data_IF_471166679019
#
_entry.id   IF_471166679019
#
_cell.length_a   1.000
_cell.length_b   1.000
_cell.length_c   1.000
_cell.angle_alpha   90.00
_cell.angle_beta   90.00
_cell.angle_gamma   90.00
#
_symmetry.space_group_name_H-M   'P 1'
#
loop_
_entity.id
_entity.type
_entity.pdbx_description
1 polymer ?
#
# COMPACT_ATOMS: atom_id res chain seq x y z
N UNK A 1 -6.75 3.78 -19.17
CA UNK A 1 -6.83 5.14 -20.04
C UNK A 1 -7.08 3.97 -21.64
N UNK A 2 -6.45 2.83 -22.16
CA UNK A 2 -6.94 2.26 -23.42
C UNK A 2 -8.45 1.49 -23.11
N UNK A 3 -8.47 0.73 -21.77
CA UNK A 3 -9.82 0.25 -21.49
C UNK A 3 -10.68 1.12 -21.13
N UNK A 4 -10.92 2.33 -21.25
CA UNK A 4 -11.97 3.19 -21.18
C UNK A 4 -12.27 3.87 -19.77
N UNK A 5 -11.19 3.44 -19.04
CA UNK A 5 -11.18 4.15 -17.66
C UNK A 5 -11.14 5.77 -18.10
N UNK A 6 -11.87 6.46 -17.10
CA UNK A 6 -11.29 8.02 -16.87
C UNK A 6 -10.56 8.29 -15.73
N UNK A 7 -9.79 8.41 -15.85
CA UNK A 7 -8.17 8.68 -14.86
C UNK A 7 -8.05 9.86 -14.38
N UNK A 8 -7.73 10.39 -13.12
CA UNK A 8 -7.01 11.16 -12.43
C UNK A 8 -5.47 10.94 -12.28
N UNK A 9 -4.29 11.34 -11.92
CA UNK A 9 -2.83 11.18 -11.27
C UNK A 9 -3.01 12.14 -10.22
N UNK A 10 -2.75 11.59 -8.73
CA UNK A 10 -2.43 12.71 -7.62
C UNK A 10 -0.99 12.07 -7.22
N UNK A 11 -0.53 13.05 -7.04
CA UNK A 11 1.23 13.28 -6.48
C UNK A 11 1.04 13.68 -5.43
N UNK A 12 2.22 13.33 -4.34
CA UNK A 12 2.65 14.16 -2.76
C UNK A 12 4.18 14.12 -3.36
N UNK A 13 4.40 15.03 -3.39
CA UNK A 13 5.58 15.34 -3.33
C UNK A 13 5.86 15.28 -1.26
N UNK A 14 6.53 14.57 -0.61
CA UNK A 14 7.21 14.86 0.52
C UNK A 14 8.54 16.05 0.85
N UNK A 15 9.23 16.51 -0.20
CA UNK A 15 10.53 16.45 0.04
C UNK A 15 11.40 15.89 0.78
N UNK A 16 10.83 14.61 1.35
CA UNK A 16 12.09 13.86 2.23
C UNK A 16 13.23 13.24 1.26
N UNK A 17 13.72 13.69 -0.09
CA UNK A 17 14.55 13.04 -0.50
C UNK A 17 15.21 14.46 -1.48
N UNK A 18 15.29 15.84 -0.94
CA UNK A 18 15.56 16.86 -1.54
C UNK A 18 15.29 16.94 -3.29
N UNK A 19 15.98 17.19 -3.92
CA UNK A 19 16.30 17.36 -5.55
C UNK A 19 15.48 16.18 -6.36
N UNK A 20 15.97 14.97 -5.62
CA UNK A 20 15.06 13.77 -5.99
C UNK A 20 13.69 13.58 -5.99
N UNK A 21 13.20 13.86 -5.04
CA UNK A 21 11.55 14.26 -4.71
C UNK A 21 10.92 15.45 -6.41
N UNK A 22 11.43 16.10 -5.98
CA UNK A 22 11.34 16.80 -7.22
C UNK A 22 11.44 16.43 -8.80
N UNK A 23 12.14 16.24 -9.08
CA UNK A 23 12.71 15.04 -10.34
C UNK A 23 11.61 14.44 -10.41
N UNK A 24 11.05 13.42 -9.70
CA UNK A 24 9.90 12.71 -9.51
C UNK A 24 8.61 12.88 -9.63
N UNK A 25 8.39 14.43 -8.78
CA UNK A 25 6.78 15.57 -9.65
C UNK A 25 7.04 15.42 -10.93
N UNK A 26 8.25 16.31 -11.23
CA UNK A 26 8.53 16.56 -12.98
C UNK A 26 8.57 15.50 -13.52
N UNK A 27 8.74 14.16 -13.48
CA UNK A 27 8.93 12.77 -14.27
C UNK A 27 7.30 12.43 -14.36
N UNK A 28 6.12 12.38 -12.74
CA UNK A 28 5.38 12.47 -13.45
C UNK A 28 4.33 13.00 -14.11
N UNK A 29 4.52 13.78 -13.93
CA UNK A 29 3.94 15.75 -14.17
C UNK A 29 4.12 15.10 -15.51
N UNK A 30 5.39 14.99 -16.71
CA UNK A 30 5.41 14.54 -17.74
C UNK A 30 4.94 13.64 -18.44
N UNK A 31 4.83 12.40 -17.49
CA UNK A 31 3.91 11.15 -17.84
C UNK A 31 2.95 11.66 -18.10
N UNK A 32 1.95 12.25 -17.10
CA UNK A 32 0.46 12.80 -17.24
C UNK A 32 -0.15 13.42 -18.51
N UNK A 33 1.17 14.43 -18.28
CA UNK A 33 0.98 15.63 -19.97
C UNK A 33 0.80 14.64 -21.03
N UNK A 34 1.92 13.65 -21.33
CA UNK A 34 2.14 12.85 -22.49
C UNK A 34 0.99 11.99 -22.75
N UNK A 35 0.24 11.27 -21.81
CA UNK A 35 -0.95 10.28 -21.41
C UNK A 35 -2.34 11.70 -21.73
N UNK A 36 -2.49 12.87 -21.73
CA UNK A 36 -3.74 14.25 -21.47
C UNK A 36 -4.73 13.51 -20.39
N UNK A 37 -3.72 12.92 -19.49
CA UNK A 37 -4.37 12.89 -18.09
C UNK A 37 -4.26 14.25 -17.20
N UNK A 38 -5.54 14.43 -16.25
CA UNK A 38 -5.38 15.37 -15.40
C UNK A 38 -4.36 15.13 -14.12
N UNK A 39 -3.19 16.25 -13.92
CA UNK A 39 -2.63 16.01 -12.86
C UNK A 39 -2.92 16.93 -11.48
N UNK A 40 -2.94 16.30 -10.32
CA UNK A 40 -2.70 17.14 -8.95
C UNK A 40 -1.48 16.54 -8.17
N UNK A 41 -1.04 17.49 -8.07
CA UNK A 41 -0.02 17.71 -7.16
C UNK A 41 -0.12 18.30 -5.30
N UNK A 42 0.22 17.85 -4.56
CA UNK A 42 0.74 18.62 -3.38
C UNK A 42 2.05 18.66 -2.94
N UNK A 43 2.49 19.54 -2.09
CA UNK A 43 3.62 19.56 -1.40
C UNK A 43 3.45 19.76 -0.37
N UNK A 44 4.43 18.63 0.99
CA UNK A 44 4.41 18.03 2.50
C UNK A 44 5.78 18.93 2.91
N UNK A 45 5.46 19.76 4.08
CA UNK A 45 6.47 19.60 4.99
C UNK A 45 6.32 18.66 6.09
N UNK A 46 6.48 17.19 5.68
CA UNK A 46 6.66 16.20 6.18
C UNK A 46 6.75 16.44 7.31
N UNK A 47 8.14 17.20 7.76
CA UNK A 47 8.82 16.61 9.06
C UNK A 47 8.28 17.63 10.07
N UNK A 48 7.45 18.76 9.85
CA UNK A 48 6.80 19.59 10.61
C UNK A 48 5.31 18.89 10.53
N UNK A 49 4.78 18.60 9.92
CA UNK A 49 3.52 17.54 10.21
C UNK A 49 3.83 16.69 11.36
N UNK A 50 4.94 15.73 10.57
CA UNK A 50 4.89 14.48 11.42
C UNK A 50 5.72 14.63 13.09
N UNK A 51 5.95 16.13 13.03
CA UNK A 51 6.33 16.64 15.09
C UNK A 51 5.00 17.40 15.02
N UNK A 52 3.75 17.46 14.98
CA UNK A 52 2.56 18.62 15.17
C UNK A 52 1.78 16.98 15.39
N UNK A 53 1.66 15.96 14.57
CA UNK A 53 1.23 14.94 14.74
C UNK A 53 1.79 14.27 15.80
N UNK A 54 3.04 14.50 16.18
CA UNK A 54 3.44 13.44 17.92
C UNK A 54 4.23 11.63 16.65
N UNK A 55 4.00 11.76 15.51
CA UNK A 55 4.13 10.51 14.96
C UNK A 55 5.24 10.53 14.34
N UNK A 56 5.71 8.83 13.13
CA UNK A 56 6.85 8.65 12.48
C UNK A 56 6.47 9.69 11.70
N UNK A 57 7.80 10.12 10.51
CA UNK A 57 7.82 10.52 9.32
C UNK A 57 6.67 9.84 8.47
N UNK A 58 7.47 8.40 8.26
CA UNK A 58 6.51 7.29 7.61
C UNK A 58 4.97 7.80 7.89
N UNK A 59 4.54 7.58 8.94
CA UNK A 59 3.50 7.83 9.25
C UNK A 59 2.53 8.70 8.80
N UNK A 60 3.35 10.19 9.06
CA UNK A 60 2.59 11.29 9.13
C UNK A 60 2.58 11.27 7.15
N UNK A 61 3.69 10.47 6.25
CA UNK A 61 3.75 10.56 4.81
C UNK A 61 2.55 9.77 4.46
N UNK A 62 2.16 9.26 5.07
CA UNK A 62 1.26 8.09 4.81
C UNK A 62 -0.29 8.47 5.17
N UNK A 63 -0.64 8.95 5.86
CA UNK A 63 -1.62 9.79 7.05
C UNK A 63 -2.11 10.93 5.27
N UNK A 64 -1.07 11.90 5.35
CA UNK A 64 -1.24 12.63 4.39
C UNK A 64 -1.26 12.18 2.90
N UNK A 65 -0.81 11.45 2.71
CA UNK A 65 -0.94 10.69 1.12
C UNK A 65 -2.11 10.64 1.01
N UNK A 66 -3.04 9.35 1.83
CA UNK A 66 -4.22 8.96 2.21
C UNK A 66 -4.92 10.19 2.04
N UNK A 67 -5.10 11.11 2.99
CA UNK A 67 -6.01 12.63 2.98
C UNK A 67 -5.97 12.98 1.66
N UNK A 68 -5.05 13.29 0.80
CA UNK A 68 -4.73 14.10 -0.53
C UNK A 68 -5.52 13.13 -1.54
N UNK A 69 -5.31 11.71 -1.17
CA UNK A 69 -6.27 10.77 -2.07
C UNK A 69 -7.72 11.04 -2.20
N UNK A 70 -8.15 11.07 -1.16
CA UNK A 70 -9.34 11.41 -0.89
C UNK A 70 -9.71 12.55 -1.19
N UNK A 71 -9.40 13.71 -1.22
CA UNK A 71 -9.81 15.05 -1.59
C UNK A 71 -9.49 15.03 -3.02
N UNK A 72 -8.48 14.95 -3.77
CA UNK A 72 -8.44 14.91 -4.64
C UNK A 72 -9.86 13.72 -5.52
N UNK A 73 -10.07 12.55 -5.01
CA UNK A 73 -11.28 11.51 -5.66
C UNK A 73 -12.04 12.74 -5.14
N UNK A 74 -12.51 13.43 -4.86
CA UNK A 74 -14.05 14.12 -3.88
C UNK A 74 -13.88 15.20 -5.30
N UNK A 75 -12.81 15.83 -5.25
CA UNK A 75 -12.55 17.10 -6.28
C UNK A 75 -13.08 16.41 -7.98
N UNK A 76 -12.27 15.63 -8.64
CA UNK A 76 -12.39 14.93 -9.50
C UNK A 76 -13.39 13.68 -9.51
N UNK A 77 -14.48 13.53 -9.07
CA UNK A 77 -15.74 12.50 -9.21
C UNK A 77 -15.22 11.06 -9.30
N UNK A 78 -14.00 11.02 -8.51
CA UNK A 78 -13.28 9.54 -8.52
C UNK A 78 -14.22 8.65 -7.60
N UNK A 79 -14.67 7.37 -8.03
CA UNK A 79 -15.00 6.46 -7.52
C UNK A 79 -13.98 5.85 -6.48
N UNK A 80 -12.68 5.17 -7.03
CA UNK A 80 -11.73 4.64 -6.73
C UNK A 80 -10.20 5.16 -6.78
N UNK A 81 -9.74 4.99 -5.96
CA UNK A 81 -7.81 5.30 -5.58
C UNK A 81 -7.19 4.25 -5.74
N UNK A 82 -6.37 4.12 -7.44
CA UNK A 82 -5.67 3.29 -7.30
C UNK A 82 -4.25 3.16 -7.23
N UNK A 83 -3.62 2.10 -5.91
CA UNK A 83 -2.41 2.82 -5.54
C UNK A 83 -1.51 1.24 -6.00
N UNK A 84 -0.27 1.25 -6.20
CA UNK A 84 0.88 -0.05 -6.94
C UNK A 84 1.06 -0.59 -5.65
N UNK A 85 0.45 -1.28 -5.19
CA UNK A 85 0.87 -2.61 -3.76
C UNK A 85 1.04 -3.67 -4.63
N UNK A 86 2.24 -4.71 -4.54
CA UNK A 86 2.22 -5.69 -5.46
C UNK A 86 2.47 -6.58 -4.64
N UNK A 87 2.56 -7.86 -5.39
CA UNK A 87 2.56 -9.56 -4.50
C UNK A 87 3.83 -9.05 -3.46
N UNK A 88 4.87 -8.56 -3.78
CA UNK A 88 6.40 -8.59 -3.39
C UNK A 88 6.18 -7.82 -1.75
N UNK A 89 5.51 -6.64 -1.98
CA UNK A 89 5.13 -5.80 -1.00
C UNK A 89 3.88 -6.69 0.15
N UNK A 90 3.26 -7.01 -0.34
CA UNK A 90 2.23 -8.00 0.57
C UNK A 90 2.97 -9.47 1.25
N UNK A 91 3.92 -9.40 0.70
CA UNK A 91 4.77 -10.38 1.56
C UNK A 91 6.10 -9.56 2.83
N UNK A 92 6.41 -8.70 2.40
CA UNK A 92 6.89 -7.51 2.95
C UNK A 92 6.42 -7.00 4.64
N UNK A 93 5.15 -6.97 4.17
CA UNK A 93 4.28 -6.62 4.96
C UNK A 93 3.46 -7.26 6.14
N UNK A 94 3.64 -8.69 5.83
CA UNK A 94 3.33 -9.58 6.34
C UNK A 94 4.78 -10.00 7.72
N UNK A 95 5.90 -10.06 6.90
CA UNK A 95 7.12 -10.33 7.72
C UNK A 95 7.07 -8.96 8.48
N UNK A 96 6.89 -7.82 8.45
CA UNK A 96 6.73 -6.76 9.28
C UNK A 96 5.67 -6.53 10.03
N UNK A 97 4.61 -7.19 9.95
CA UNK A 97 3.90 -7.78 10.87
C UNK A 97 3.91 -8.97 12.07
N UNK A 98 4.51 -9.53 11.06
CA UNK A 98 4.98 -10.89 12.01
C UNK A 98 5.94 -10.35 13.21
N UNK A 99 6.99 -9.76 12.97
CA UNK A 99 8.56 -9.03 13.81
C UNK A 99 7.63 -8.35 14.69
N UNK A 100 6.28 -7.17 14.51
CA UNK A 100 6.21 -6.63 15.61
C UNK A 100 4.63 -7.03 16.41
N UNK A 101 4.32 -8.46 16.26
CA UNK A 101 3.34 -9.31 16.90
C UNK A 101 2.18 -9.36 16.61
N UNK A 102 1.78 -9.47 15.06
CA UNK A 102 0.14 -9.30 14.67
C UNK A 102 -0.13 -11.00 14.79
N UNK A 103 -1.33 -10.15 15.17
CA UNK A 103 -2.75 -11.80 15.24
C UNK A 103 -3.59 -11.91 13.59
N UNK A 104 -4.11 -13.06 13.34
CA UNK A 104 -4.39 -13.00 11.97
C UNK A 104 -5.23 -12.20 11.52
N UNK A 105 -5.74 -10.99 11.76
CA UNK A 105 -5.60 -9.72 11.24
C UNK A 105 -4.70 -9.00 10.49
N UNK A 106 -3.27 -9.07 10.85
CA UNK A 106 -2.06 -8.44 10.72
C UNK A 106 -1.50 -9.33 9.30
N UNK A 107 -1.66 -10.76 9.87
CA UNK A 107 -0.95 -11.88 9.10
C UNK A 107 -1.54 -12.24 7.24
N UNK A 108 -2.86 -11.29 7.87
CA UNK A 108 -3.90 -12.17 6.37
C UNK A 108 -3.50 -11.44 5.04
N UNK A 109 -2.69 -10.14 5.27
CA UNK A 109 -2.09 -9.85 3.91
C UNK A 109 -2.94 -8.37 3.74
N UNK A 110 -2.76 -7.60 2.37
CA UNK A 110 -3.97 -6.58 1.98
C UNK A 110 -4.77 -6.78 1.22
N UNK A 111 -5.84 -6.35 1.57
CA UNK A 111 -6.91 -6.61 1.05
C UNK A 111 -7.14 -5.55 -0.53
N UNK A 112 -7.72 -6.71 -1.50
CA UNK A 112 -7.67 -6.21 -2.96
C UNK A 112 -8.57 -4.48 -2.75
N UNK A 113 -9.63 -4.80 -2.09
CA UNK A 113 -10.10 -3.42 -1.86
C UNK A 113 -10.50 -2.81 -0.55
N UNK A 114 -10.22 -1.44 -0.01
CA UNK A 114 -10.42 -1.29 1.00
C UNK A 114 -10.97 0.00 1.43
N UNK A 115 -12.20 -0.05 1.42
CA UNK A 115 -13.11 1.35 1.29
C UNK A 115 -13.42 1.78 -0.51
N UNK A 116 -12.59 3.30 -0.56
CA UNK A 116 -12.42 3.44 -2.33
C UNK A 116 -10.76 2.99 -2.72
N UNK A 117 -10.33 2.32 -1.91
CA UNK A 117 -8.42 2.06 -2.38
C UNK A 117 -9.06 0.49 -3.31
N UNK A 118 -8.11 0.92 -4.23
CA UNK A 118 -7.52 -0.78 -4.62
C UNK A 118 -6.22 -0.48 -4.94
N UNK A 119 -6.10 -1.87 -5.09
CA UNK A 119 -4.72 -2.25 -5.56
C UNK A 119 -4.72 -3.50 -6.41
N UNK A 120 -5.00 -2.84 -7.52
CA UNK A 120 -4.66 -3.90 -9.09
C UNK A 120 -3.80 -4.48 -9.21
N UNK A 121 -2.54 -4.46 -8.68
CA UNK A 121 -1.30 -5.43 -8.81
C UNK A 121 -0.94 -6.16 -7.86
N UNK A 122 -1.74 -6.12 -6.92
CA UNK A 122 -1.76 -7.04 -5.98
C UNK A 122 -1.40 -8.51 -5.87
N UNK A 123 -1.91 -9.03 -7.03
CA UNK A 123 -1.61 -10.29 -7.34
C UNK A 123 0.01 -10.92 -8.45
N UNK A 124 0.63 -9.68 -8.64
CA UNK A 124 1.37 -9.22 -9.53
C UNK A 124 2.78 -8.94 -9.16
N UNK A 125 3.69 -10.04 -9.17
CA UNK A 125 5.06 -9.92 -8.77
C UNK A 125 5.61 -9.21 -9.08
N UNK A 126 7.08 -8.25 -8.33
CA UNK A 126 7.64 -6.74 -8.73
C UNK A 126 8.19 -7.04 -10.39
N UNK A 127 8.83 -8.97 -10.08
CA UNK A 127 9.80 -9.58 -11.68
C UNK A 127 8.71 -8.98 -12.70
N UNK A 128 7.59 -9.75 -12.72
CA UNK A 128 6.75 -9.09 -13.67
C UNK A 128 6.43 -8.22 -14.01
N UNK A 129 6.22 -7.09 -12.95
CA UNK A 129 6.11 -5.80 -13.36
C UNK A 129 7.35 -5.34 -13.93
N UNK A 130 8.64 -6.09 -13.81
CA UNK A 130 9.53 -5.15 -14.61
C UNK A 130 9.67 -5.55 -16.22
N UNK A 131 9.31 -6.89 -16.26
CA UNK A 131 9.14 -7.78 -17.91
C UNK A 131 8.36 -6.84 -18.59
N UNK A 132 6.71 -6.44 -17.91
CA UNK A 132 6.00 -5.94 -18.40
C UNK A 132 6.73 -4.40 -18.86
N UNK A 133 7.50 -3.45 -17.91
CA UNK A 133 7.95 -2.06 -18.15
C UNK A 133 9.19 -2.19 -19.76
N UNK A 134 9.99 -3.99 -19.51
CA UNK A 134 10.91 -3.56 -20.50
C UNK A 134 10.05 -4.08 -21.70
N UNK A 135 9.43 -4.68 -21.85
CA UNK A 135 8.42 -5.23 -22.94
C UNK A 135 7.38 -4.08 -23.90
N UNK A 136 7.22 -3.17 -23.06
CA UNK A 136 6.73 -2.26 -23.67
C UNK A 136 7.17 -0.62 -23.70
N UNK A 137 8.45 -0.61 -23.39
CA UNK A 137 9.05 0.24 -23.64
C UNK A 137 9.03 1.17 -22.48
N UNK A 138 8.88 1.28 -21.23
CA UNK A 138 7.91 2.06 -20.69
C UNK A 138 9.26 2.65 -19.56
N UNK A 139 8.90 4.13 -19.99
CA UNK A 139 9.99 4.95 -18.80
C UNK A 139 9.54 4.57 -17.59
N UNK A 140 10.37 4.46 -16.10
CA UNK A 140 10.26 4.60 -15.15
C UNK A 140 11.48 5.03 -14.22
N UNK A 141 11.13 5.39 -12.98
CA UNK A 141 12.16 5.78 -11.80
C UNK A 141 12.76 5.00 -10.91
N UNK A 142 14.03 4.94 -10.39
CA UNK A 142 14.37 3.72 -9.88
C UNK A 142 14.28 5.19 -8.41
N UNK A 143 13.93 4.55 -6.96
CA UNK A 143 14.00 5.53 -5.88
C UNK A 143 15.13 5.02 -5.21
N UNK A 144 16.25 5.88 -5.04
CA UNK A 144 17.61 5.45 -4.70
C UNK A 144 17.69 4.69 -3.20
N UNK A 145 16.54 5.55 -1.99
CA UNK A 145 16.25 5.25 -1.27
C UNK A 145 15.65 3.51 -0.98
N UNK A 146 15.23 2.90 -1.75
CA UNK A 146 15.13 1.52 -1.89
C UNK A 146 16.16 0.25 -1.63
N UNK A 147 17.55 0.67 -1.70
CA UNK A 147 18.55 0.42 -1.52
C UNK A 147 19.14 0.13 0.01
N UNK A 148 18.88 1.38 0.68
CA UNK A 148 18.94 2.03 1.85
C UNK A 148 18.35 1.32 2.93
N UNK A 149 19.34 -0.46 3.36
CA UNK A 149 18.60 -1.02 4.77
C UNK A 149 18.34 -0.87 5.98
N UNK A 150 18.41 0.57 6.45
CA UNK A 150 18.20 1.70 7.38
C UNK A 150 16.76 0.95 8.02
N UNK A 151 15.84 0.98 6.81
CA UNK A 151 14.75 0.90 7.28
C UNK A 151 14.60 -0.43 7.66
N UNK A 152 13.03 -1.21 8.20
CA UNK A 152 12.91 -2.58 8.69
C UNK A 152 12.33 -2.95 7.61
N UNK A 153 11.54 -2.35 6.84
CA UNK A 153 10.90 -3.23 5.35
C UNK A 153 12.32 -3.46 4.55
N UNK A 154 13.01 -2.54 4.11
CA UNK A 154 14.09 -2.99 3.39
C UNK A 154 14.98 -4.10 3.82
N UNK A 155 15.45 -4.41 5.18
CA UNK A 155 15.75 -5.20 5.44
C UNK A 155 15.18 -6.41 5.25
N UNK A 156 13.92 -6.74 4.91
CA UNK A 156 12.91 -8.14 4.97
C UNK A 156 13.45 -8.02 3.06
N UNK A 157 13.07 -7.12 2.40
CA UNK A 157 13.17 -7.03 1.21
C UNK A 157 14.38 -7.60 1.12
N UNK A 158 15.87 -7.46 1.75
CA UNK A 158 17.31 -7.84 1.12
C UNK A 158 18.21 -8.68 1.80
N UNK A 159 17.30 -9.44 3.07
CA UNK A 159 18.36 -9.92 3.72
C UNK A 159 17.30 -10.85 4.18
N UNK A 160 16.01 -11.12 4.30
CA UNK A 160 15.14 -12.32 4.84
C UNK A 160 14.55 -13.17 3.25
N UNK A 161 13.65 -12.21 2.52
CA UNK A 161 13.27 -12.76 1.73
C UNK A 161 14.13 -13.29 0.77
N UNK A 162 15.17 -13.08 0.06
CA UNK A 162 16.43 -13.71 -0.73
C UNK A 162 16.22 -14.95 -0.36
N UNK A 163 16.90 -15.17 1.08
CA UNK A 163 17.19 -16.59 1.67
C UNK A 163 16.27 -17.60 1.71
N UNK A 164 14.80 -16.99 2.20
CA UNK A 164 13.59 -18.02 1.67
C UNK A 164 13.53 -18.29 0.28
N UNK A 165 13.51 -17.51 -0.44
CA UNK A 165 13.52 -17.76 -1.99
C UNK A 165 14.55 -18.78 -2.75
N UNK A 166 15.54 -18.68 -1.56
CA UNK A 166 16.38 -19.73 -2.03
C UNK A 166 16.06 -21.19 -1.41
N UNK A 167 15.55 -21.03 -0.40
CA UNK A 167 15.05 -22.58 0.13
C UNK A 167 13.86 -22.59 -0.82
N UNK A 168 13.28 -21.87 -1.15
CA UNK A 168 12.04 -22.23 -1.94
C UNK A 168 11.94 -20.95 -2.89
N UNK A 169 12.25 -21.53 -4.34
CA UNK A 169 12.32 -20.36 -5.76
C UNK A 169 11.01 -19.83 -5.92
N UNK A 170 9.48 -20.75 -5.13
CA UNK A 170 8.16 -20.56 -5.16
C UNK A 170 7.91 -19.62 -4.18
N UNK A 171 8.81 -19.05 -3.51
CA UNK A 171 8.57 -18.61 -1.88
C UNK A 171 7.13 -17.23 -1.90
N UNK A 172 7.52 -16.39 -3.20
CA UNK A 172 6.12 -15.67 -3.03
C UNK A 172 4.83 -15.95 -3.69
N UNK A 173 4.74 -17.03 -4.33
CA UNK A 173 3.51 -17.86 -4.64
C UNK A 173 3.41 -18.53 -3.55
N UNK A 174 3.89 -19.21 -2.87
CA UNK A 174 3.98 -20.09 -1.39
C UNK A 174 3.23 -19.09 -0.18
N UNK A 175 3.92 -18.16 0.04
CA UNK A 175 3.41 -17.01 0.97
C UNK A 175 1.95 -16.14 0.14
N UNK A 176 1.91 -15.65 -1.02
CA UNK A 176 0.25 -15.63 -1.41
C UNK A 176 -0.59 -16.45 -0.92
N UNK A 177 -0.24 -17.93 -1.30
CA UNK A 177 -1.22 -18.83 -0.86
C UNK A 177 -1.66 -18.73 0.86
N UNK A 178 -0.51 -18.88 1.85
CA UNK A 178 -0.52 -18.81 3.07
C UNK A 178 -0.92 -17.88 3.79
N UNK A 179 -1.12 -16.78 3.12
CA UNK A 179 -2.11 -15.47 3.67
C UNK A 179 -3.37 -15.56 2.98
N UNK A 180 -3.68 -16.20 2.00
CA UNK A 180 -5.30 -16.35 2.01
C UNK A 180 -5.54 -17.72 2.65
N UNK A 181 -5.03 -18.57 3.19
CA UNK A 181 -5.15 -19.47 3.94
C UNK A 181 -5.37 -18.91 5.64
N UNK A 182 -4.77 -17.43 6.16
CA UNK A 182 -4.78 -17.16 7.09
C UNK A 182 -6.08 -16.05 7.32
N UNK A 183 -6.35 -15.77 6.02
CA UNK A 183 -6.93 -14.46 5.53
C UNK A 183 -9.13 -15.10 5.99
N UNK A 184 -8.62 -16.31 5.62
CA UNK A 184 -9.92 -17.31 5.21
C UNK A 184 -10.22 -17.84 6.72
N UNK A 185 -9.20 -18.07 7.82
CA UNK A 185 -9.34 -18.37 9.14
C UNK A 185 -9.89 -17.45 9.62
N UNK A 186 -9.13 -15.75 9.69
CA UNK A 186 -9.84 -14.83 10.14
C UNK A 186 -11.67 -14.43 9.83
N UNK A 187 -11.53 -14.64 8.69
CA UNK A 187 -13.03 -14.16 7.99
C UNK A 187 -14.11 -15.11 9.13
N UNK A 188 -13.59 -16.93 9.14
CA UNK A 188 -14.36 -17.40 9.72
C UNK A 188 -14.46 -17.28 11.88
N UNK A 189 -13.34 -17.34 11.89
CA UNK A 189 -13.01 -15.95 13.56
C UNK A 189 -13.96 -14.66 13.60
N UNK A 190 -13.90 -13.76 12.60
CA UNK A 190 -14.68 -12.95 12.56
C UNK A 190 -16.16 -13.26 12.49
N UNK A 191 -16.65 -14.13 11.64
CA UNK A 191 -17.91 -14.49 11.91
C UNK A 191 -18.61 -15.17 12.92
N UNK A 192 -17.92 -16.23 13.39
CA UNK A 192 -17.73 -16.45 14.66
C UNK A 192 -18.33 -15.42 15.96
N UNK A 193 -17.18 -14.29 15.86
CA UNK A 193 -17.05 -13.35 17.05
C UNK A 193 -18.36 -12.21 17.29
N UNK A 194 -18.72 -12.06 15.76
CA UNK A 194 -19.85 -11.17 15.47
C UNK A 194 -20.96 -12.32 15.82
N UNK A 195 -20.77 -12.85 15.75
CA UNK A 195 -22.25 -13.81 16.14
C UNK A 195 -22.51 -14.30 17.64
N UNK A 196 -21.54 -14.47 18.14
CA UNK A 196 -21.38 -14.84 19.42
C UNK A 196 -21.34 -12.99 20.25
N UNK A 197 -20.92 -12.14 20.05
CA UNK A 197 -21.54 -11.00 20.47
C UNK A 197 -22.62 -10.48 20.44
N UNK A 198 -23.89 -10.99 19.36
CA UNK A 198 -25.33 -10.53 19.18
C UNK A 198 -26.28 -11.11 20.32
N UNK A 199 -25.32 -12.19 20.31
CA UNK A 199 -25.92 -13.49 21.50
C UNK A 199 -25.59 -13.11 23.08
N UNK A 200 -24.49 -12.14 23.47
CA UNK A 200 -24.45 -12.05 24.43
C UNK A 200 -24.20 -10.68 25.04
N UNK A 201 -24.16 -9.37 23.96
CA UNK A 201 -24.29 -8.23 24.02
C UNK A 201 -25.84 -7.64 23.95
N UNK A 202 -26.25 -6.77 24.41
CA UNK A 202 -26.92 -6.22 24.16
C UNK A 202 -27.58 -4.35 24.65
N UNK A 203 -27.62 -4.07 23.53
CA UNK A 203 -27.05 -2.10 23.87
C UNK A 203 -28.98 -1.58 24.24
N UNK A 204 -29.10 -0.85 25.32
CA UNK A 204 -29.79 0.04 26.01
C UNK A 204 -29.19 1.28 25.76
N UNK A 205 -29.82 2.18 24.74
CA UNK A 205 -29.38 3.79 24.77
C UNK A 205 -27.91 3.92 24.73
N UNK A 206 -27.33 3.97 25.59
CA UNK A 206 -25.74 4.48 25.71
C UNK A 206 -25.41 3.39 26.76
N UNK A 207 -25.74 2.43 27.20
CA UNK A 207 -25.37 1.12 27.91
C UNK A 207 -25.31 0.08 27.03
N UNK A 208 -24.07 -1.15 27.53
CA UNK A 208 -24.08 -1.93 26.99
C UNK A 208 -23.83 -3.15 27.92
N UNK A 209 -24.68 -3.97 27.92
CA UNK A 209 -24.18 -5.38 28.59
C UNK A 209 -24.26 -6.10 28.09
N UNK A 210 -23.57 -7.16 29.09
CA UNK A 210 -23.13 -8.65 28.65
C UNK A 210 -23.63 -9.62 29.53
#
# INVERSE_FOLDING_TARGET
YREGFSLVVAHCNFHLRGEASNEDAEFVKRLSERYQIPYYQIDFDTEKEARERGVSIEMAARDLRYEWFEHVADEADCELIAVAHNADDVVETFFLNLTRGSGLQGLSGMAELRGRVVRPLLQVSRRQIMEYIAENELEYRIDATNLETIYTRNKIRHNVIPQLTEINPSFLDTMANNMRFIASAQGIVEAYAAEAYKRVVSIEGERIRF
#
